data_IF_446555089836
#
_entry.id   IF_446555089836
#
_cell.length_a   1.000
_cell.length_b   1.000
_cell.length_c   1.000
_cell.angle_alpha   90.00
_cell.angle_beta   90.00
_cell.angle_gamma   90.00
#
_symmetry.space_group_name_H-M   'P 1'
#
loop_
_entity.id
_entity.type
_entity.pdbx_description
1 polymer ?
#
# COMPACT_ATOMS: atom_id res chain seq x y z
N UNK A 1 5.81 -10.08 22.78
CA UNK A 1 5.06 -9.52 23.07
C UNK A 1 3.69 -9.70 22.66
N UNK A 2 2.29 -9.84 23.13
CA UNK A 2 1.30 -10.79 22.54
C UNK A 2 0.28 -9.57 22.04
N UNK A 3 0.19 -10.26 20.26
CA UNK A 3 -0.74 -10.13 19.34
C UNK A 3 -2.00 -9.19 19.76
N UNK A 4 -2.41 -8.82 20.95
CA UNK A 4 -4.08 -8.70 21.26
C UNK A 4 -4.24 -7.25 20.63
N UNK A 5 -3.52 -6.27 20.16
CA UNK A 5 -3.79 -5.00 19.84
C UNK A 5 -4.21 -4.95 17.96
N UNK A 6 -3.66 -5.91 17.21
CA UNK A 6 -4.00 -6.11 16.42
C UNK A 6 -5.79 -6.39 15.69
N UNK A 7 -6.50 -7.16 16.54
CA UNK A 7 -7.90 -7.53 16.54
C UNK A 7 -8.54 -6.36 16.73
N UNK A 8 -8.41 -5.58 17.44
CA UNK A 8 -9.09 -4.04 17.79
C UNK A 8 -8.91 -3.18 16.95
N UNK A 9 -7.61 -3.00 16.76
CA UNK A 9 -7.38 -1.81 16.15
C UNK A 9 -7.96 -2.13 14.16
N UNK A 10 -8.14 -3.00 13.62
CA UNK A 10 -8.87 -4.08 12.49
C UNK A 10 -10.23 -3.68 12.77
N UNK A 11 -11.45 -3.85 13.68
CA UNK A 11 -12.22 -3.51 14.58
C UNK A 11 -13.06 -1.95 14.53
N UNK A 12 -12.16 -1.41 14.71
CA UNK A 12 -12.33 0.10 15.00
C UNK A 12 -11.93 0.79 13.29
N UNK A 13 -10.68 0.51 12.74
CA UNK A 13 -10.45 0.67 11.21
C UNK A 13 -12.29 0.17 10.41
N UNK A 14 -12.85 -1.06 10.71
CA UNK A 14 -14.07 -1.49 10.17
C UNK A 14 -15.22 -0.45 10.38
N UNK A 15 -15.48 -0.09 11.60
CA UNK A 15 -16.35 0.77 12.16
C UNK A 15 -16.24 1.80 11.33
N UNK A 16 -14.94 2.45 11.38
CA UNK A 16 -14.98 3.66 11.08
C UNK A 16 -15.23 3.88 9.46
N UNK A 17 -14.72 2.68 8.25
CA UNK A 17 -14.79 2.91 7.18
C UNK A 17 -16.54 2.52 7.06
N UNK A 18 -17.37 1.28 7.52
CA UNK A 18 -18.61 1.37 7.55
C UNK A 18 -19.51 2.32 8.07
N UNK A 19 -19.56 3.30 9.00
CA UNK A 19 -19.97 4.69 9.30
C UNK A 19 -19.81 5.72 8.25
N UNK A 20 -18.65 5.66 7.73
CA UNK A 20 -18.12 6.47 6.67
C UNK A 20 -18.63 6.07 5.25
N UNK A 21 -19.47 5.08 5.28
CA UNK A 21 -19.56 4.78 3.64
C UNK A 21 -20.28 5.60 3.09
N UNK A 22 -21.40 6.36 3.34
CA UNK A 22 -21.85 7.32 2.91
C UNK A 22 -21.11 8.38 2.25
N UNK A 23 -19.93 8.80 2.87
CA UNK A 23 -19.29 9.80 2.39
C UNK A 23 -18.66 9.47 1.03
N UNK A 24 -18.10 10.56 0.01
CA UNK A 24 -17.19 10.33 -1.00
C UNK A 24 -15.91 9.42 -0.95
N UNK A 25 -14.96 9.84 0.36
CA UNK A 25 -14.04 9.61 0.82
C UNK A 25 -14.55 8.69 2.10
N UNK A 26 -14.83 7.34 1.66
CA UNK A 26 -15.87 6.11 2.61
C UNK A 26 -15.35 4.98 2.32
N UNK A 27 -16.14 3.96 3.18
CA UNK A 27 -15.39 2.40 3.23
C UNK A 27 -13.64 2.37 2.55
N UNK A 28 -14.38 1.32 1.86
CA UNK A 28 -12.93 0.58 1.31
C UNK A 28 -12.33 2.09 0.69
N UNK A 29 -12.41 3.21 -0.01
CA UNK A 29 -11.23 3.76 -0.37
C UNK A 29 -10.48 4.78 0.94
N UNK A 30 -11.73 5.11 1.97
CA UNK A 30 -11.30 5.46 3.10
C UNK A 30 -10.34 4.69 4.17
N UNK A 31 -10.21 3.00 3.78
CA UNK A 31 -9.67 1.79 4.22
C UNK A 31 -8.53 1.79 3.61
N UNK A 32 -8.37 2.14 2.02
CA UNK A 32 -6.88 2.01 1.41
C UNK A 32 -5.91 3.53 2.25
N UNK A 33 -6.75 4.67 2.03
CA UNK A 33 -5.81 5.59 2.89
C UNK A 33 -5.32 5.63 3.80
N UNK A 34 -6.25 4.84 5.27
CA UNK A 34 -5.68 4.87 6.28
C UNK A 34 -4.65 4.07 6.33
N UNK A 35 -4.76 2.77 5.61
CA UNK A 35 -3.74 1.60 5.13
C UNK A 35 -2.70 1.96 5.27
N UNK A 36 -2.39 2.68 3.93
CA UNK A 36 -1.37 3.30 3.37
C UNK A 36 -0.72 4.45 4.23
N UNK A 37 -1.28 5.45 4.93
CA UNK A 37 -0.51 6.07 5.99
C UNK A 37 0.04 5.56 7.19
N UNK A 38 -0.99 4.40 7.79
CA UNK A 38 -0.32 3.82 8.50
C UNK A 38 0.81 2.88 8.11
N UNK A 39 0.94 2.66 7.41
CA UNK A 39 2.27 1.82 6.74
C UNK A 39 2.97 2.70 6.27
N UNK A 40 3.34 3.84 6.01
CA UNK A 40 4.13 5.02 6.37
C UNK A 40 5.12 4.81 7.55
N UNK A 41 3.50 5.28 8.56
CA UNK A 41 4.60 5.44 9.45
C UNK A 41 4.54 3.91 10.65
N UNK A 42 4.67 2.91 10.23
CA UNK A 42 4.75 1.72 10.53
C UNK A 42 6.47 1.80 9.69
N UNK A 43 6.78 1.74 8.67
CA UNK A 43 7.48 1.71 8.15
C UNK A 43 8.89 2.90 9.20
N UNK A 44 8.35 4.32 9.29
CA UNK A 44 9.53 4.78 10.02
C UNK A 44 9.60 4.34 11.37
N UNK A 45 8.71 3.66 11.91
CA UNK A 45 9.05 3.26 13.27
C UNK A 45 10.00 2.17 13.18
N UNK A 46 10.13 1.53 11.87
CA UNK A 46 10.72 0.26 12.02
C UNK A 46 11.98 0.47 11.78
N UNK A 47 12.06 1.45 10.99
CA UNK A 47 13.45 1.92 10.28
C UNK A 47 14.82 1.66 11.39
N UNK A 48 14.75 1.83 12.55
CA UNK A 48 15.68 2.05 13.17
C UNK A 48 16.52 0.86 13.73
N UNK A 49 15.39 -0.48 13.20
CA UNK A 49 16.06 -1.78 13.92
C UNK A 49 16.21 -2.61 11.99
N UNK A 50 16.12 -1.45 11.29
CA UNK A 50 16.14 -2.27 9.79
C UNK A 50 17.42 -1.64 9.64
N UNK A 51 18.20 -0.40 9.47
CA UNK A 51 18.38 0.37 9.23
C UNK A 51 20.12 -0.43 8.46
N UNK A 52 20.49 -1.23 9.78
CA UNK A 52 21.66 -2.35 9.51
C UNK A 52 21.49 -2.95 8.31
N UNK A 53 20.58 -3.32 7.93
CA UNK A 53 20.08 -4.24 6.58
C UNK A 53 21.15 -3.18 5.31
N UNK A 54 21.50 -1.86 5.60
CA UNK A 54 21.73 -0.90 4.55
C UNK A 54 23.37 -0.97 4.72
N UNK A 55 23.47 -1.47 5.64
CA UNK A 55 25.46 -1.22 6.16
C UNK A 55 25.49 -2.47 5.11
N UNK A 56 26.81 -2.21 4.32
CA UNK A 56 27.72 -3.06 3.62
C UNK A 56 28.24 -4.41 4.59
N UNK A 57 28.59 -3.81 5.64
CA UNK A 57 29.05 -4.49 7.00
C UNK A 57 27.89 -5.78 7.29
N UNK A 58 26.89 -5.73 6.98
CA UNK A 58 26.17 -6.76 7.50
C UNK A 58 25.60 -8.07 6.43
N UNK A 59 26.41 -7.67 5.19
CA UNK A 59 26.74 -9.12 4.35
C UNK A 59 27.44 -9.54 4.12
N UNK A 60 28.71 -9.34 5.05
CA UNK A 60 29.93 -10.54 4.98
C UNK A 60 29.67 -11.97 4.14
N UNK A 61 30.27 -12.33 3.67
CA UNK A 61 30.25 -13.84 2.98
C UNK A 61 29.79 -13.92 1.61
N UNK A 62 29.41 -13.22 0.77
CA UNK A 62 29.13 -13.78 -0.41
C UNK A 62 29.04 -12.15 -1.63
N UNK A 63 29.68 -12.36 -2.55
CA UNK A 63 29.46 -11.44 -3.37
C UNK A 63 28.68 -11.15 -4.29
N UNK A 64 27.94 -9.60 -4.36
CA UNK A 64 26.55 -9.15 -4.64
C UNK A 64 25.24 -9.31 -3.99
N UNK A 65 25.13 -9.78 -2.55
CA UNK A 65 24.46 -9.79 -1.83
C UNK A 65 24.16 -8.37 -1.20
N UNK A 66 24.65 -8.08 -0.99
CA UNK A 66 24.61 -6.53 -1.14
C UNK A 66 23.68 -6.02 -1.77
N UNK A 67 24.48 -5.70 -2.71
CA UNK A 67 23.92 -5.36 -4.29
C UNK A 67 22.04 -5.81 -4.36
N UNK A 68 22.19 -7.28 -4.70
CA UNK A 68 20.54 -7.75 -4.84
C UNK A 68 19.61 -7.41 -3.18
N UNK A 69 20.20 -7.03 -1.91
CA UNK A 69 19.48 -6.73 -0.95
C UNK A 69 18.75 -5.08 -1.20
N UNK A 70 20.03 -4.26 -1.87
CA UNK A 70 19.64 -3.05 -2.04
C UNK A 70 18.50 -3.11 -2.89
N UNK A 71 18.82 -4.14 -4.46
CA UNK A 71 17.97 -3.73 -5.44
C UNK A 71 16.13 -4.28 -5.03
N UNK A 72 16.27 -5.31 -4.23
CA UNK A 72 15.04 -5.41 -3.70
C UNK A 72 14.30 -4.26 -2.61
N UNK A 73 14.88 -3.68 -1.90
CA UNK A 73 14.23 -3.15 -0.49
C UNK A 73 14.45 -1.48 -1.44
N UNK A 74 15.07 -0.53 -1.63
CA UNK A 74 15.14 0.42 -2.53
C UNK A 74 14.31 0.70 -3.00
N UNK A 75 13.84 0.01 -3.98
CA UNK A 75 13.02 0.39 -5.26
C UNK A 75 11.51 -0.15 -4.23
N UNK A 76 10.97 -0.31 -3.43
CA UNK A 76 9.98 -0.67 -2.56
C UNK A 76 9.81 0.43 -1.66
N UNK A 77 10.80 1.26 -1.17
CA UNK A 77 10.50 1.94 -0.59
C UNK A 77 10.00 3.40 -1.62
N UNK A 78 10.80 3.38 -2.58
CA UNK A 78 10.93 4.57 -3.53
C UNK A 78 9.41 4.38 -4.25
N UNK A 79 8.92 3.27 -4.29
CA UNK A 79 7.81 3.17 -4.55
C UNK A 79 6.04 3.60 -3.91
N UNK A 80 6.71 2.90 -2.40
CA UNK A 80 5.95 3.03 -1.27
C UNK A 80 6.02 4.63 -1.06
N UNK A 81 6.40 5.48 -0.91
CA UNK A 81 6.73 6.66 -0.74
C UNK A 81 6.21 7.40 -2.08
N UNK A 82 5.80 6.89 -3.47
CA UNK A 82 5.60 7.74 -4.75
C UNK A 82 4.01 7.33 -4.72
N UNK A 83 3.50 5.81 -3.93
CA UNK A 83 2.34 5.90 -3.68
C UNK A 83 1.65 7.00 -2.66
N UNK A 84 2.26 7.32 -1.79
CA UNK A 84 1.80 8.25 -0.58
C UNK A 84 1.76 9.56 -1.02
N UNK A 85 2.09 10.27 -1.78
CA UNK A 85 2.47 11.28 -2.95
C UNK A 85 1.24 11.44 -3.32
N UNK A 86 1.31 10.65 -4.71
CA UNK A 86 0.20 9.96 -5.23
C UNK A 86 -1.36 10.03 -5.57
N UNK A 87 -1.44 9.16 -3.95
CA UNK A 87 -2.11 8.80 -3.12
C UNK A 87 -3.10 10.52 -2.62
N UNK A 88 -2.29 10.97 -1.79
CA UNK A 88 -2.32 12.04 -0.90
C UNK A 88 -2.96 13.58 -1.95
N UNK A 89 -2.13 13.36 -3.26
CA UNK A 89 -2.35 14.56 -4.56
C UNK A 89 -3.96 14.01 -5.23
N UNK A 90 -4.25 12.73 -5.21
CA UNK A 90 -5.62 12.41 -5.48
C UNK A 90 -6.90 12.57 -4.78
N UNK A 91 -6.01 12.76 -3.59
CA UNK A 91 -7.22 12.94 -2.25
C UNK A 91 -7.23 14.36 -2.58
N UNK A 92 -6.20 15.01 -2.20
CA UNK A 92 -6.80 16.18 -2.65
C UNK A 92 -7.72 16.80 -3.56
N UNK A 93 -7.19 17.18 -4.95
CA UNK A 93 -7.07 17.58 -6.23
C UNK A 93 -8.17 16.46 -7.00
N UNK A 94 -9.00 15.40 -6.45
CA UNK A 94 -9.80 14.48 -7.32
C UNK A 94 -9.91 14.52 -8.36
N UNK A 95 -8.19 14.88 -8.69
CA UNK A 95 -8.64 14.56 -10.48
C UNK A 95 -8.55 13.11 -10.94
N UNK A 96 -8.64 12.59 -12.03
CA UNK A 96 -8.61 11.77 -12.68
C UNK A 96 -7.15 11.18 -13.42
N UNK A 97 -6.47 12.32 -13.50
CA UNK A 97 -5.30 12.53 -13.81
C UNK A 97 -4.00 11.49 -12.55
N UNK A 98 -4.28 12.00 -11.24
CA UNK A 98 -3.51 11.33 -9.88
C UNK A 98 -4.16 9.70 -9.67
N UNK A 99 -5.68 9.39 -10.46
CA UNK A 99 -5.77 8.30 -10.49
C UNK A 99 -4.85 7.44 -11.70
N UNK A 100 -4.98 7.65 -13.15
CA UNK A 100 -4.44 6.86 -13.59
C UNK A 100 -2.81 6.80 -13.26
N UNK A 101 -2.25 7.91 -12.80
CA UNK A 101 -0.58 7.53 -12.32
C UNK A 101 -0.88 6.51 -10.75
N UNK A 102 -1.53 6.78 -10.32
CA UNK A 102 -2.04 5.63 -9.24
C UNK A 102 -2.12 4.41 -9.39
N UNK A 103 -2.64 4.04 -10.41
CA UNK A 103 -2.89 2.35 -10.93
C UNK A 103 -1.67 1.95 -11.73
N UNK A 104 -0.92 2.92 -12.33
CA UNK A 104 0.64 3.34 -12.60
C UNK A 104 1.86 2.77 -11.44
N UNK A 105 2.23 3.24 -10.29
CA UNK A 105 2.56 3.08 -9.41
C UNK A 105 2.10 1.83 -8.52
N UNK A 106 0.71 1.19 -8.71
CA UNK A 106 0.49 0.20 -7.77
C UNK A 106 0.95 -1.33 -9.17
N UNK A 107 0.94 -1.11 -10.03
CA UNK A 107 1.75 -1.82 -11.13
C UNK A 107 3.16 -1.78 -11.23
N UNK A 108 3.29 -0.48 -10.94
CA UNK A 108 5.19 -0.73 -10.39
C UNK A 108 5.48 -1.68 -9.18
N UNK A 109 4.92 -1.31 -8.26
CA UNK A 109 4.62 -1.74 -6.67
C UNK A 109 4.86 -3.40 -7.12
N UNK A 110 3.94 -3.87 -7.63
CA UNK A 110 3.37 -4.96 -7.66
C UNK A 110 4.58 -5.88 -8.93
N UNK A 111 5.12 -5.17 -9.69
CA UNK A 111 6.42 -5.92 -10.49
C UNK A 111 7.36 -5.76 -10.01
N UNK A 112 7.96 -5.15 -8.66
CA UNK A 112 8.75 -4.33 -7.75
C UNK A 112 9.24 -5.92 -6.95
N UNK A 113 7.82 -6.02 -5.96
CA UNK A 113 7.38 -7.03 -4.79
C UNK A 113 7.58 -8.48 -5.77
N UNK A 114 7.12 -8.72 -6.72
CA UNK A 114 7.49 -10.15 -7.32
C UNK A 114 8.77 -10.07 -7.56
N UNK A 115 9.32 -9.40 -8.11
CA UNK A 115 11.45 -8.85 -8.58
C UNK A 115 11.78 -9.84 -7.15
N UNK A 116 11.02 -9.16 -6.08
CA UNK A 116 11.50 -9.19 -4.49
C UNK A 116 11.42 -10.50 -3.98
N UNK A 117 10.93 -10.80 -4.47
CA UNK A 117 10.50 -12.38 -3.57
C UNK A 117 10.60 -12.93 -4.79
N UNK A 118 11.16 -13.15 -5.93
CA UNK A 118 12.27 -13.81 -7.07
C UNK A 118 13.37 -14.03 -6.10
N UNK A 119 13.81 -12.86 -5.86
CA UNK A 119 15.78 -12.35 -5.25
C UNK A 119 15.39 -13.52 -3.76
N UNK A 120 14.55 -13.14 -2.86
CA UNK A 120 14.59 -13.87 -1.73
C UNK A 120 14.16 -14.99 -1.64
N UNK A 121 13.73 -16.12 -2.71
CA UNK A 121 13.56 -17.07 -2.64
C UNK A 121 14.71 -18.00 -3.02
N UNK A 122 15.24 -17.33 -3.89
CA UNK A 122 16.53 -17.60 -4.13
C UNK A 122 18.25 -17.80 -3.79
N UNK A 123 17.76 -16.32 -3.18
CA UNK A 123 19.40 -16.33 -2.39
C UNK A 123 19.27 -15.82 -1.01
N UNK A 124 18.27 -15.84 -0.33
CA UNK A 124 18.21 -15.69 1.35
C UNK A 124 17.68 -16.46 2.09
N UNK A 125 16.62 -16.91 1.52
CA UNK A 125 15.58 -18.19 2.15
C UNK A 125 14.81 -17.63 3.20
N UNK A 126 14.49 -16.15 3.89
CA UNK A 126 14.26 -15.37 4.16
C UNK A 126 12.37 -16.03 4.49
N UNK A 127 11.72 -15.53 5.76
CA UNK A 127 10.72 -15.82 5.63
C UNK A 127 9.38 -14.79 4.72
N UNK A 128 9.01 -15.44 3.98
CA UNK A 128 8.22 -14.66 2.71
C UNK A 128 6.63 -14.24 3.53
N UNK A 129 6.59 -14.02 4.48
CA UNK A 129 5.64 -14.06 4.72
C UNK A 129 5.33 -11.95 4.72
N UNK A 130 5.98 -11.66 4.90
CA UNK A 130 6.00 -10.01 4.88
C UNK A 130 6.21 -9.43 3.50
N UNK A 131 6.68 -10.46 2.50
CA UNK A 131 6.69 -10.14 0.91
C UNK A 131 5.31 -10.43 0.38
N UNK A 132 5.04 -11.45 0.98
CA UNK A 132 3.80 -12.38 0.67
C UNK A 132 2.11 -11.38 1.38
N UNK A 133 2.47 -11.00 1.73
CA UNK A 133 1.47 -9.86 2.89
C UNK A 133 1.24 -8.73 1.96
N UNK A 134 2.60 -7.90 1.63
CA UNK A 134 2.24 -6.85 0.49
C UNK A 134 2.24 -7.21 -0.98
N UNK A 135 2.56 -8.23 -1.03
CA UNK A 135 1.93 -8.89 -2.66
C UNK A 135 0.54 -9.06 -2.69
N UNK A 136 -0.25 -9.82 -1.48
CA UNK A 136 -1.75 -9.92 -1.72
C UNK A 136 -2.55 -8.31 -1.34
N UNK A 137 -1.53 -7.50 -1.11
CA UNK A 137 -1.87 -5.81 0.08
C UNK A 137 -2.47 -5.31 -2.01
N UNK A 138 -1.04 -5.07 -1.84
CA UNK A 138 -1.04 -4.68 -3.62
C UNK A 138 -1.90 -5.21 -4.62
N UNK A 139 -1.75 -6.68 -5.01
CA UNK A 139 -2.77 -6.67 -5.49
C UNK A 139 -4.34 -7.16 -5.65
N UNK A 140 -4.97 -6.66 -3.95
CA UNK A 140 -6.05 -6.49 -3.83
C UNK A 140 -6.48 -5.15 -4.24
N UNK A 141 -5.51 -3.80 -4.21
CA UNK A 141 -5.90 -2.67 -4.73
C UNK A 141 -6.21 -2.59 -5.96
N UNK A 142 -5.50 -2.75 -6.59
CA UNK A 142 -5.40 -2.75 -8.55
C UNK A 142 -6.67 -2.88 -9.20
N UNK A 143 -7.26 -4.11 -8.57
CA UNK A 143 -8.77 -4.42 -9.21
C UNK A 143 -9.58 -3.26 -8.73
N UNK A 144 -9.20 -2.99 -6.72
CA UNK A 144 -10.58 -2.09 -6.74
C UNK A 144 -9.95 -0.67 -7.48
N UNK A 145 -8.79 -0.25 -7.49
CA UNK A 145 -8.81 0.99 -8.28
C UNK A 145 -9.37 0.85 -9.83
N UNK A 146 -9.33 -0.03 -10.51
CA UNK A 146 -9.98 -0.02 -11.62
C UNK A 146 -11.19 -0.92 -12.18
N UNK A 147 -12.08 -1.51 -10.63
CA UNK A 147 -13.60 -1.52 -10.90
C UNK A 147 -14.26 -0.69 -10.01
N UNK A 148 -14.02 -0.48 -8.87
CA UNK A 148 -14.36 0.22 -8.62
C UNK A 148 -15.57 1.32 -8.60
N UNK A 149 -16.54 1.26 -8.68
CA UNK A 149 -17.95 2.29 -8.94
C UNK A 149 -17.85 3.28 -8.27
N UNK A 150 -17.86 3.19 -6.56
CA UNK A 150 -17.18 4.68 -6.05
C UNK A 150 -16.11 5.27 -6.34
N UNK A 151 -14.84 4.69 -6.81
CA UNK A 151 -13.87 5.58 -7.50
C UNK A 151 -14.08 6.33 -9.17
N UNK A 152 -14.76 5.25 -9.66
CA UNK A 152 -15.41 6.33 -10.60
C UNK A 152 -16.09 6.88 -10.05
N UNK A 153 -16.95 7.30 -9.40
CA UNK A 153 -18.04 8.46 -9.09
C UNK A 153 -17.12 9.55 -7.95
N UNK A 154 -16.34 9.16 -7.57
CA UNK A 154 -15.68 10.38 -6.76
C UNK A 154 -14.45 10.85 -7.25
N UNK A 155 -13.82 10.36 -8.49
CA UNK A 155 -12.77 10.66 -9.34
C UNK A 155 -12.71 11.26 -10.70
N UNK A 156 -13.74 10.14 -11.42
CA UNK A 156 -13.98 10.68 -12.75
C UNK A 156 -15.13 11.64 -12.85
N UNK A 157 -16.44 11.06 -12.82
CA UNK A 157 -17.75 12.02 -12.95
C UNK A 157 -17.94 12.78 -11.71
N UNK A 158 -17.35 12.39 -10.51
CA UNK A 158 -17.82 13.34 -9.78
C UNK A 158 -19.11 13.62 -9.11
N UNK A 159 -19.74 12.65 -8.91
CA UNK A 159 -21.04 12.68 -8.92
C UNK A 159 -21.79 11.95 -7.49
N UNK A 160 -20.55 11.61 -7.10
CA UNK A 160 -21.19 10.61 -5.84
C UNK A 160 -22.26 11.05 -4.48
N UNK A 161 -22.50 12.30 -4.86
CA UNK A 161 -23.43 12.70 -3.80
C UNK A 161 -24.58 12.40 -4.02
N UNK A 162 -25.23 12.19 -5.25
CA UNK A 162 -25.99 11.95 -6.48
C UNK A 162 -26.43 10.53 -6.05
N UNK A 163 -25.68 9.57 -6.10
CA UNK A 163 -25.28 7.68 -6.02
C UNK A 163 -25.55 7.57 -4.80
N UNK A 164 -25.07 8.37 -3.62
CA UNK A 164 -25.22 7.92 -2.51
C UNK A 164 -26.62 8.59 -2.28
N UNK A 165 -27.53 8.81 -2.73
CA UNK A 165 -28.61 9.50 -2.02
C UNK A 165 -29.19 8.17 -2.73
N UNK A 166 -29.28 7.46 -4.04
CA UNK A 166 -29.94 6.40 -4.52
C UNK A 166 -29.55 4.64 -3.70
N UNK A 167 -28.44 4.95 -3.07
CA UNK A 167 -28.39 3.87 -1.65
C UNK A 167 -28.95 3.48 -0.95
N UNK A 168 -29.10 5.11 -0.32
CA UNK A 168 -29.60 5.02 1.06
C UNK A 168 -31.60 4.51 0.98
N UNK A 169 -32.51 5.26 -0.05
CA UNK A 169 -33.60 4.86 -0.20
C UNK A 169 -33.64 3.56 -0.97
#
# INVERSE_FOLDING_TARGET
MPFTGIPITWLILWVICYNRRLQEIGGWLLFYYIQLYMGIGATLLLLPFTIDNLLPSRWGGAPGRYALALLGTLPLFAIFVMQAIVAHRLRRSRDAVYLVRLRRVLWASLAIVVLRIAIDLKVFSIDLFLDGWTLLWTAAWLPYFYRSIRVGHVFVTKDWARVAALVVD
#
